data_IF_696700499652
#
_entry.id   IF_696700499652
#
_cell.length_a   1.000
_cell.length_b   1.000
_cell.length_c   1.000
_cell.angle_alpha   90.00
_cell.angle_beta   90.00
_cell.angle_gamma   90.00
#
_symmetry.space_group_name_H-M   'P 1'
#
loop_
_entity.id
_entity.type
_entity.pdbx_description
1 polymer ?
#
# COMPACT_ATOMS: atom_id res chain seq x y z
N UNK A 1 25.35 -14.53 32.12
CA UNK A 1 23.97 -15.26 31.90
C UNK A 1 23.97 -15.48 30.64
N UNK A 2 24.14 -16.33 29.93
CA UNK A 2 24.20 -16.73 28.86
C UNK A 2 22.88 -16.26 27.84
N UNK A 3 23.41 -15.32 27.26
CA UNK A 3 22.48 -14.69 26.36
C UNK A 3 21.93 -16.02 25.56
N UNK A 4 20.54 -15.37 24.64
CA UNK A 4 19.40 -16.48 24.14
C UNK A 4 20.17 -17.14 22.95
N UNK A 5 19.54 -18.07 22.74
CA UNK A 5 19.81 -18.16 20.48
C UNK A 5 18.93 -17.37 19.45
N UNK A 6 17.85 -17.22 20.48
CA UNK A 6 17.18 -16.02 19.59
C UNK A 6 18.01 -14.46 19.13
N UNK A 7 18.31 -14.34 19.95
CA UNK A 7 18.80 -13.19 19.84
C UNK A 7 20.87 -13.38 19.27
N UNK A 8 20.83 -14.31 19.36
CA UNK A 8 22.43 -14.80 18.64
C UNK A 8 22.19 -15.34 17.09
N UNK A 9 21.12 -15.81 16.70
CA UNK A 9 20.80 -16.57 15.41
C UNK A 9 19.00 -15.71 14.82
N UNK A 10 18.82 -15.21 15.14
CA UNK A 10 17.59 -14.44 14.75
C UNK A 10 17.66 -13.27 14.82
N UNK A 11 17.12 -12.14 13.68
CA UNK A 11 16.65 -11.02 13.55
C UNK A 11 15.25 -10.69 13.02
N UNK A 12 15.15 -9.25 13.68
CA UNK A 12 13.79 -9.27 13.51
C UNK A 12 13.24 -8.96 11.89
N UNK A 13 12.39 -9.79 11.86
CA UNK A 13 11.29 -9.94 10.14
C UNK A 13 11.19 -8.68 9.72
N UNK A 14 12.15 -7.88 8.99
CA UNK A 14 11.68 -6.66 8.12
C UNK A 14 10.65 -6.27 7.37
N UNK A 15 9.70 -7.08 7.03
CA UNK A 15 8.32 -7.07 6.33
C UNK A 15 7.20 -6.63 7.21
N UNK A 16 7.23 -7.28 9.05
CA UNK A 16 6.27 -7.29 9.80
C UNK A 16 6.89 -6.84 11.20
N UNK A 17 7.94 -6.12 11.45
CA UNK A 17 8.74 -5.86 12.47
C UNK A 17 8.46 -6.81 13.44
N UNK A 18 8.60 -7.72 13.42
CA UNK A 18 8.27 -8.82 14.38
C UNK A 18 6.67 -8.85 15.01
N UNK A 19 6.13 -8.29 14.26
CA UNK A 19 4.31 -8.45 14.58
C UNK A 19 3.99 -10.38 14.58
N UNK A 20 4.65 -10.62 13.91
CA UNK A 20 3.76 -12.28 13.46
C UNK A 20 2.44 -12.06 12.53
N UNK A 21 2.09 -11.17 12.00
CA UNK A 21 1.08 -10.60 10.95
C UNK A 21 1.03 -9.78 10.87
N UNK A 22 0.21 -9.55 9.43
CA UNK A 22 0.15 -8.48 8.27
C UNK A 22 -1.25 -7.87 8.10
N UNK A 23 -1.08 -7.07 7.82
CA UNK A 23 -2.71 -6.12 7.48
C UNK A 23 -3.10 -6.85 6.18
N UNK A 24 -4.82 -7.33 5.95
CA UNK A 24 -5.23 -8.18 4.58
C UNK A 24 -4.72 -6.90 3.39
N UNK A 25 -4.89 -7.39 2.14
CA UNK A 25 -4.85 -7.10 0.80
C UNK A 25 -5.90 -5.88 1.32
N UNK A 26 -7.41 -6.47 1.25
CA UNK A 26 -8.41 -5.57 1.37
C UNK A 26 -7.96 -3.86 2.57
N UNK A 27 -7.35 -4.29 3.68
CA UNK A 27 -6.72 -3.12 4.51
C UNK A 27 -6.08 -2.52 4.01
N UNK A 28 -5.13 -2.58 3.40
CA UNK A 28 -4.15 -1.86 2.92
C UNK A 28 -4.37 -1.20 1.41
N UNK A 29 -5.48 -1.75 0.43
CA UNK A 29 -6.43 -1.03 -0.54
C UNK A 29 -6.89 0.11 0.24
N UNK A 30 -7.52 0.06 1.46
CA UNK A 30 -8.23 1.15 1.75
C UNK A 30 -7.07 2.32 2.54
N UNK A 31 -6.41 1.80 3.09
CA UNK A 31 -4.95 2.78 3.25
C UNK A 31 -4.71 3.97 1.97
N UNK A 32 -4.55 3.01 0.77
CA UNK A 32 -3.76 3.46 -0.21
C UNK A 32 -5.31 5.12 -0.63
N UNK A 33 -6.56 4.28 -0.90
CA UNK A 33 -7.35 5.26 -1.31
C UNK A 33 -7.29 6.13 -0.10
N UNK A 34 -7.31 6.26 1.11
CA UNK A 34 -7.75 6.97 2.07
C UNK A 34 -6.36 8.46 1.70
N UNK A 35 -5.06 7.38 1.53
CA UNK A 35 -3.97 8.57 1.36
C UNK A 35 -3.70 9.57 -0.04
N UNK A 36 -4.51 8.64 -0.81
CA UNK A 36 -5.08 9.11 -2.58
C UNK A 36 -5.91 10.72 -1.79
N UNK A 37 -7.07 10.33 -1.20
CA UNK A 37 -8.00 11.42 -0.66
C UNK A 37 -6.96 12.51 0.09
N UNK A 38 -6.16 11.97 1.32
CA UNK A 38 -5.01 12.88 1.56
C UNK A 38 -4.11 13.95 0.91
N UNK A 39 -3.17 12.94 0.57
CA UNK A 39 -2.99 14.00 -0.84
C UNK A 39 -3.62 15.02 -1.73
N UNK A 40 -4.93 14.77 -2.57
CA UNK A 40 -5.49 15.43 -3.30
C UNK A 40 -5.68 16.69 -2.77
N UNK A 41 -6.15 16.83 -1.00
CA UNK A 41 -6.69 17.82 0.13
C UNK A 41 -5.01 18.83 -0.02
N UNK A 42 -3.98 18.07 0.07
CA UNK A 42 -2.59 18.80 0.70
C UNK A 42 -2.01 19.44 -0.50
N UNK A 43 -1.98 18.59 -1.89
CA UNK A 43 -1.52 19.48 -2.94
C UNK A 43 -2.56 19.31 -4.41
N UNK A 44 -2.26 20.38 -5.55
CA UNK A 44 -3.08 20.59 -6.48
C UNK A 44 -2.20 19.48 -7.62
N UNK A 45 -2.26 18.53 -7.41
CA UNK A 45 -2.06 17.46 -8.47
C UNK A 45 -2.69 17.08 -10.15
N UNK A 46 -2.33 16.76 -10.99
CA UNK A 46 -3.32 16.40 -12.35
C UNK A 46 -3.43 15.02 -12.19
N UNK A 47 -2.57 14.14 -11.96
CA UNK A 47 -2.67 12.58 -11.88
C UNK A 47 -2.17 12.06 -10.55
N UNK A 48 -2.66 11.22 -10.32
CA UNK A 48 -1.75 10.09 -9.34
C UNK A 48 -1.24 8.82 -10.07
N UNK A 49 -0.21 8.66 -9.56
CA UNK A 49 0.82 6.93 -9.47
C UNK A 49 0.44 6.36 -8.18
N UNK A 50 -0.04 5.09 -8.00
CA UNK A 50 0.15 3.95 -7.08
C UNK A 50 0.86 3.22 -7.61
N UNK A 51 1.93 3.01 -6.35
CA UNK A 51 3.22 1.51 -6.56
C UNK A 51 2.73 1.05 -5.20
N UNK A 52 2.47 -0.46 -5.42
CA UNK A 52 2.09 -1.15 -4.63
C UNK A 52 2.32 -2.68 -4.97
N UNK A 53 2.24 -3.58 -3.80
CA UNK A 53 2.80 -5.44 -3.81
C UNK A 53 1.68 -5.73 -5.10
N UNK A 54 1.94 -6.51 -5.55
CA UNK A 54 1.05 -7.46 -6.78
C UNK A 54 0.31 -7.87 -6.39
N UNK A 55 0.23 -8.47 -5.24
CA UNK A 55 -1.69 -8.73 -4.38
C UNK A 55 -2.40 -7.56 -4.26
N UNK A 56 -2.17 -6.49 -3.92
CA UNK A 56 -2.66 -5.51 -3.62
C UNK A 56 -2.89 -4.35 -4.78
N UNK A 57 -1.79 -4.47 -6.07
CA UNK A 57 -2.52 -3.94 -7.32
C UNK A 57 -3.35 -4.77 -8.22
N UNK A 58 -3.46 -6.14 -7.80
CA UNK A 58 -4.41 -7.15 -8.91
C UNK A 58 -6.04 -6.88 -7.99
N UNK A 59 -5.59 -6.46 -6.62
CA UNK A 59 -7.19 -6.41 -5.99
C UNK A 59 -7.70 -4.83 -6.09
N UNK A 60 -6.74 -3.69 -6.21
CA UNK A 60 -7.41 -2.77 -6.50
C UNK A 60 -7.53 -2.45 -8.57
N UNK A 61 -7.22 -3.72 -8.94
CA UNK A 61 -7.56 -3.30 -10.36
C UNK A 61 -9.10 -4.62 -10.78
N UNK A 62 -8.93 -5.40 -9.88
CA UNK A 62 -9.93 -6.47 -9.74
C UNK A 62 -10.98 -6.27 -8.51
N UNK A 63 -10.92 -6.83 -7.13
CA UNK A 63 -12.26 -6.98 -6.31
C UNK A 63 -12.12 -5.34 -5.85
N UNK A 64 -11.59 -4.63 -5.85
CA UNK A 64 -11.48 -3.33 -5.19
C UNK A 64 -11.58 -2.19 -6.49
N UNK A 65 -12.02 -2.71 -7.77
CA UNK A 65 -11.98 -1.67 -8.73
C UNK A 65 -12.90 -0.41 -8.60
N UNK A 66 -14.34 -1.15 -8.09
CA UNK A 66 -15.32 -0.36 -7.98
C UNK A 66 -15.18 1.19 -7.11
N UNK A 67 -14.50 0.58 -5.87
CA UNK A 67 -13.84 1.69 -4.95
C UNK A 67 -12.71 2.45 -5.32
N UNK A 68 -11.82 2.13 -6.17
CA UNK A 68 -11.09 2.92 -6.86
C UNK A 68 -11.72 3.85 -7.82
N UNK A 69 -12.71 3.46 -8.81
CA UNK A 69 -13.37 4.34 -10.26
C UNK A 69 -14.43 5.45 -8.81
N UNK A 70 -14.69 4.92 -7.99
CA UNK A 70 -15.65 5.95 -6.68
C UNK A 70 -14.93 7.04 -6.38
N UNK A 71 -13.59 6.44 -6.44
CA UNK A 71 -12.30 7.57 -5.65
C UNK A 71 -12.16 8.15 -6.92
N UNK A 72 -11.73 8.17 -7.82
CA UNK A 72 -11.15 8.96 -9.39
C UNK A 72 -12.52 9.87 -9.36
N UNK A 73 -13.89 9.50 -9.36
CA UNK A 73 -14.88 10.53 -9.87
C UNK A 73 -14.79 11.07 -9.10
N UNK A 74 -14.86 10.87 -7.30
CA UNK A 74 -14.66 12.11 -6.39
C UNK A 74 -13.96 12.91 -6.00
N UNK A 75 -12.74 12.82 -6.69
CA UNK A 75 -11.44 13.29 -6.83
C UNK A 75 -11.29 14.04 -7.91
N UNK A 76 -12.02 13.50 -8.80
CA UNK A 76 -11.83 14.19 -10.53
C UNK A 76 -10.71 14.07 -11.20
N UNK A 77 -9.88 13.41 -11.08
CA UNK A 77 -8.48 12.72 -11.55
C UNK A 77 -8.36 11.68 -11.20
N UNK A 78 -7.05 11.13 -12.21
CA UNK A 78 -7.08 9.59 -12.98
C UNK A 78 -5.98 9.52 -11.79
N UNK A 79 -6.24 8.17 -11.70
CA UNK A 79 -5.39 7.37 -10.62
C UNK A 79 -4.94 6.25 -11.56
N UNK A 80 -3.49 6.00 -11.55
CA UNK A 80 -2.67 4.75 -12.13
C UNK A 80 -1.96 4.02 -11.60
N UNK A 81 -2.62 2.55 -11.32
CA UNK A 81 -1.84 1.69 -10.71
C UNK A 81 -0.77 1.07 -11.29
N UNK A 82 0.59 1.04 -10.41
CA UNK A 82 1.96 -0.06 -11.11
C UNK A 82 2.39 -1.00 -9.88
N UNK A 83 2.15 -2.01 -10.49
CA UNK A 83 2.91 -2.97 -9.38
C UNK A 83 4.15 -3.27 -9.36
N UNK A 84 5.06 -3.19 -8.10
CA UNK A 84 6.04 -3.36 -7.46
C UNK A 84 6.51 -4.67 -7.07
N UNK A 85 7.45 -5.66 -7.59
CA UNK A 85 7.26 -7.11 -7.22
C UNK A 85 8.01 -7.22 -5.86
N UNK A 86 9.09 -5.74 -5.89
CA UNK A 86 10.11 -6.40 -4.18
C UNK A 86 8.97 -6.02 -3.43
N UNK A 87 7.85 -5.24 -3.47
CA UNK A 87 7.28 -4.65 -2.09
C UNK A 87 6.76 -5.97 -1.71
N UNK A 88 6.53 -5.88 -0.12
CA UNK A 88 5.11 -6.25 0.67
C UNK A 88 4.21 -5.98 0.82
N UNK A 89 3.21 -6.84 1.09
CA UNK A 89 2.09 -6.58 1.26
C UNK A 89 1.50 -4.83 2.02
N UNK A 90 2.38 -4.56 2.74
CA UNK A 90 1.84 -3.45 3.41
C UNK A 90 2.67 -1.85 2.63
N UNK A 91 3.24 -2.49 1.90
CA UNK A 91 4.44 -1.20 1.26
C UNK A 91 3.34 -0.94 -0.38
N UNK A 92 3.12 0.44 -0.12
CA UNK A 92 2.94 1.59 -1.14
C UNK A 92 3.40 2.55 -1.29
N UNK A 93 3.26 3.61 -2.67
CA UNK A 93 4.01 4.64 -2.48
C UNK A 93 3.01 5.43 -3.14
N UNK A 94 1.98 6.56 -3.04
CA UNK A 94 0.92 7.51 -3.71
C UNK A 94 1.99 8.56 -4.66
N UNK A 95 2.00 8.50 -5.63
CA UNK A 95 2.97 9.93 -6.34
C UNK A 95 2.51 10.62 -7.17
N UNK A 96 2.17 12.04 -6.72
CA UNK A 96 1.65 13.46 -7.77
C UNK A 96 1.93 13.52 -8.92
N UNK A 97 1.81 13.15 -10.20
CA UNK A 97 2.45 13.66 -11.79
C UNK A 97 1.71 14.82 -12.25
#
# INVERSE_FOLDING_TARGET
>A
TRESLEHILCDVCPACSGRGSQKTVETVCYEILREIVRVNRAYAADKFMVYAAPAVSEALLNDEYHNLAELELFIGKQVSIQTESLYSQEQFDVVMM
#
